data_IF_231743865411
#
_entry.id   IF_231743865411
#
_cell.length_a   1.000
_cell.length_b   1.000
_cell.length_c   1.000
_cell.angle_alpha   90.00
_cell.angle_beta   90.00
_cell.angle_gamma   90.00
#
_symmetry.space_group_name_H-M   'P 1'
#
loop_
_entity.id
_entity.type
_entity.pdbx_description
1 polymer ?
#
# COMPACT_ATOMS: atom_id res chain seq x y z
N UNK A 1 -63.75 2.03 32.25
CA UNK A 1 -62.64 1.37 33.62
C UNK A 1 -61.70 1.29 33.44
N UNK A 2 -61.01 0.70 32.09
CA UNK A 2 -59.83 0.24 31.56
C UNK A 2 -58.95 1.35 30.71
N UNK A 3 -58.81 2.59 30.76
CA UNK A 3 -58.31 3.53 30.73
C UNK A 3 -57.60 4.83 31.80
N UNK A 4 -58.23 4.01 32.92
CA UNK A 4 -57.40 4.76 33.95
C UNK A 4 -56.31 4.12 34.56
N UNK A 5 -56.49 2.76 34.71
CA UNK A 5 -55.10 1.77 34.93
C UNK A 5 -54.23 2.21 34.45
N UNK A 6 -53.79 2.14 32.94
CA UNK A 6 -52.98 2.45 32.27
C UNK A 6 -52.57 3.78 31.71
N UNK A 7 -53.03 5.38 32.49
CA UNK A 7 -52.48 6.28 33.07
C UNK A 7 -51.63 6.04 34.42
N UNK A 8 -52.00 4.99 35.18
CA UNK A 8 -51.13 5.12 36.48
C UNK A 8 -50.29 4.58 36.22
N UNK A 9 -50.13 3.15 35.45
CA UNK A 9 -49.32 1.90 35.20
C UNK A 9 -47.73 3.27 34.53
N UNK A 10 -48.45 4.09 33.67
CA UNK A 10 -47.29 4.26 32.50
C UNK A 10 -46.47 5.35 33.38
N UNK A 11 -47.30 6.45 34.45
CA UNK A 11 -46.15 7.30 35.32
C UNK A 11 -45.50 6.54 36.26
N UNK A 12 -45.50 5.22 36.65
CA UNK A 12 -44.86 4.66 37.48
C UNK A 12 -43.65 3.81 36.88
N UNK A 13 -44.34 3.26 35.25
CA UNK A 13 -43.33 2.89 34.90
C UNK A 13 -41.85 4.00 34.27
N UNK A 14 -42.74 5.26 34.29
CA UNK A 14 -41.91 6.06 33.79
C UNK A 14 -40.44 7.12 34.58
N UNK A 15 -41.43 6.85 35.92
CA UNK A 15 -40.52 7.10 37.53
C UNK A 15 -39.62 5.74 37.67
N UNK A 16 -39.67 4.98 37.20
CA UNK A 16 -39.00 3.59 37.45
C UNK A 16 -37.90 4.10 36.58
N UNK A 17 -37.99 4.17 35.18
CA UNK A 17 -36.89 4.14 34.46
C UNK A 17 -36.36 5.83 34.37
N UNK A 18 -36.62 6.53 34.91
CA UNK A 18 -35.91 7.63 35.11
C UNK A 18 -35.11 7.59 36.38
N UNK A 19 -35.86 6.70 37.11
CA UNK A 19 -34.62 6.41 38.31
C UNK A 19 -33.44 4.94 38.45
N UNK A 20 -33.61 4.11 37.18
CA UNK A 20 -32.71 3.63 36.18
C UNK A 20 -31.60 4.15 35.93
N UNK A 21 -31.51 5.22 35.69
CA UNK A 21 -30.85 6.08 34.97
C UNK A 21 -30.16 6.38 33.25
N UNK A 22 -31.88 5.83 32.55
CA UNK A 22 -32.04 5.91 31.23
C UNK A 22 -32.82 6.99 31.16
N UNK A 23 -32.74 8.25 31.64
CA UNK A 23 -32.27 9.64 31.02
C UNK A 23 -31.06 9.79 30.16
N UNK A 24 -31.62 9.87 28.94
CA UNK A 24 -30.24 10.41 27.92
C UNK A 24 -30.29 12.09 28.50
N UNK A 25 -28.96 12.06 29.35
CA UNK A 25 -28.57 13.67 29.68
C UNK A 25 -27.51 13.65 28.64
N UNK A 26 -28.61 14.39 27.23
CA UNK A 26 -27.63 14.86 26.00
C UNK A 26 -27.19 17.15 26.90
N UNK A 27 -25.96 15.90 27.75
CA UNK A 27 -25.44 17.20 27.98
C UNK A 27 -23.84 16.65 28.32
N UNK A 28 -22.96 17.18 27.10
CA UNK A 28 -21.78 16.61 27.46
C UNK A 28 -21.60 15.34 26.35
N UNK A 29 -21.92 15.72 25.63
CA UNK A 29 -21.12 15.05 23.97
C UNK A 29 -19.65 16.03 24.46
N UNK A 30 -18.29 15.37 25.04
CA UNK A 30 -17.55 15.29 25.26
C UNK A 30 -17.19 15.13 23.57
N UNK A 31 -16.61 16.40 23.31
CA UNK A 31 -15.94 15.85 21.47
C UNK A 31 -15.18 14.79 22.12
N UNK A 32 -15.58 13.82 21.89
CA UNK A 32 -14.64 12.61 21.42
C UNK A 32 -13.43 13.05 20.31
N UNK A 33 -12.50 13.65 20.86
CA UNK A 33 -11.35 13.88 19.90
C UNK A 33 -10.92 12.77 19.32
N UNK A 34 -11.30 12.36 18.33
CA UNK A 34 -10.87 11.41 17.50
C UNK A 34 -9.38 11.17 17.59
N UNK A 35 -9.06 10.54 17.99
CA UNK A 35 -7.39 10.32 18.10
C UNK A 35 -7.23 10.88 16.46
N UNK A 36 -6.38 12.03 16.74
CA UNK A 36 -5.67 11.91 15.24
C UNK A 36 -4.71 11.14 14.71
N UNK A 37 -5.70 10.09 14.00
CA UNK A 37 -4.82 9.02 13.00
C UNK A 37 -3.65 9.57 12.73
N UNK A 38 -2.65 9.76 12.95
CA UNK A 38 -1.16 10.50 12.19
C UNK A 38 -0.56 9.36 11.48
N UNK A 39 -1.45 9.23 10.07
CA UNK A 39 -1.45 8.19 9.07
C UNK A 39 -0.52 9.00 8.48
N UNK A 40 1.18 8.15 8.05
CA UNK A 40 1.64 8.80 6.95
C UNK A 40 0.99 8.88 5.46
N UNK A 41 1.05 10.21 4.97
CA UNK A 41 0.24 10.07 3.54
C UNK A 41 1.09 8.73 2.60
N UNK A 42 -0.08 8.16 1.97
CA UNK A 42 0.77 7.65 0.86
C UNK A 42 1.40 7.69 -0.24
N UNK A 43 1.69 7.44 -1.37
CA UNK A 43 2.10 7.92 -2.65
C UNK A 43 2.04 7.01 -3.53
N UNK A 44 1.71 7.11 -4.76
CA UNK A 44 2.19 5.88 -5.92
C UNK A 44 3.46 6.02 -6.69
N UNK A 45 4.04 5.00 -6.80
CA UNK A 45 5.32 5.07 -7.50
C UNK A 45 5.48 4.15 -8.62
N UNK A 46 5.81 4.80 -9.67
CA UNK A 46 5.71 3.82 -11.34
C UNK A 46 7.36 3.85 -11.66
N UNK A 47 7.66 2.62 -11.14
CA UNK A 47 9.01 2.19 -11.73
C UNK A 47 8.89 1.98 -12.81
N UNK A 48 9.91 2.73 -13.85
CA UNK A 48 9.93 1.85 -15.18
C UNK A 48 11.64 1.81 -15.51
N UNK A 49 11.95 1.24 -16.73
CA UNK A 49 13.22 1.34 -17.13
C UNK A 49 13.42 -0.33 -18.50
N UNK A 50 14.48 0.10 -18.23
CA UNK A 50 14.87 -1.38 -19.75
C UNK A 50 16.04 -2.13 -19.03
N UNK A 51 15.65 -3.36 -19.34
CA UNK A 51 16.25 -4.24 -18.88
C UNK A 51 17.34 -4.93 -20.07
N UNK A 52 18.74 -4.94 -19.72
CA UNK A 52 19.56 -4.96 -20.98
C UNK A 52 20.52 -6.18 -20.40
N UNK A 53 21.34 -7.10 -21.09
CA UNK A 53 22.46 -7.35 -20.73
C UNK A 53 23.53 -7.18 -20.83
N UNK A 54 24.99 -7.65 -20.61
CA UNK A 54 26.68 -7.44 -19.77
C UNK A 54 26.19 -6.53 -21.51
N UNK A 55 26.59 -7.05 -22.67
CA UNK A 55 26.52 -6.64 -24.34
C UNK A 55 25.85 -5.41 -24.53
N UNK A 56 24.80 -4.75 -23.88
CA UNK A 56 23.84 -3.65 -23.96
C UNK A 56 22.83 -4.10 -24.66
N UNK A 57 22.36 -5.44 -25.27
CA UNK A 57 21.28 -5.45 -25.98
C UNK A 57 20.13 -5.97 -25.11
N UNK A 58 18.86 -5.32 -25.45
CA UNK A 58 17.79 -5.93 -24.41
C UNK A 58 17.46 -6.74 -24.28
N UNK A 59 16.47 -7.48 -23.27
CA UNK A 59 16.19 -8.81 -22.49
C UNK A 59 15.12 -8.82 -22.66
N UNK A 60 14.04 -9.13 -22.89
CA UNK A 60 12.76 -9.80 -23.43
C UNK A 60 12.25 -10.94 -21.85
N UNK A 61 11.29 -10.65 -21.67
CA UNK A 61 10.62 -12.28 -20.77
C UNK A 61 10.79 -12.54 -19.21
N UNK A 62 12.27 -11.32 -19.25
CA UNK A 62 12.66 -10.95 -17.59
C UNK A 62 11.33 -10.40 -16.94
N UNK A 63 10.92 -11.53 -15.51
CA UNK A 63 9.64 -10.94 -14.43
C UNK A 63 10.54 -9.82 -13.69
N UNK A 64 10.08 -8.84 -13.55
CA UNK A 64 10.04 -7.75 -12.79
C UNK A 64 9.18 -7.48 -11.39
N UNK A 65 9.59 -7.53 -10.33
CA UNK A 65 8.39 -7.40 -9.47
C UNK A 65 8.59 -6.59 -8.60
N UNK A 66 8.12 -6.02 -7.98
CA UNK A 66 8.11 -5.00 -6.67
C UNK A 66 7.28 -5.94 -5.37
N UNK A 67 8.39 -6.59 -4.54
CA UNK A 67 8.25 -6.99 -3.41
C UNK A 67 8.59 -5.34 -1.79
N UNK A 68 7.60 -6.22 -1.11
CA UNK A 68 7.56 -5.05 0.47
C UNK A 68 8.50 -6.55 1.29
N UNK A 69 9.46 -6.42 1.87
CA UNK A 69 10.31 -6.87 2.89
C UNK A 69 9.53 -6.64 4.08
N UNK A 70 9.38 -7.44 4.74
CA UNK A 70 8.58 -7.40 5.94
C UNK A 70 9.69 -8.13 7.11
N UNK A 71 10.12 -7.70 8.01
CA UNK A 71 11.09 -8.29 9.04
C UNK A 71 10.37 -8.68 10.48
N UNK A 72 9.95 -9.53 10.99
CA UNK A 72 9.73 -9.76 12.18
C UNK A 72 10.44 -10.89 12.95
N UNK A 73 10.88 -10.55 14.05
CA UNK A 73 11.11 -11.56 15.32
C UNK A 73 13.04 -12.20 14.36
N UNK A 74 13.33 -10.80 13.86
CA UNK A 74 14.37 -12.02 12.89
C UNK A 74 14.20 -12.33 11.38
N UNK A 75 13.13 -12.68 11.38
CA UNK A 75 12.61 -13.50 9.91
C UNK A 75 12.08 -12.32 9.12
N UNK A 76 12.81 -12.41 7.37
CA UNK A 76 12.60 -11.72 6.99
C UNK A 76 11.09 -12.51 5.53
N UNK A 77 10.10 -11.69 5.65
CA UNK A 77 9.07 -12.29 4.11
C UNK A 77 8.66 -10.78 3.35
N UNK A 78 8.95 -11.84 2.19
CA UNK A 78 8.77 -11.05 1.12
C UNK A 78 7.59 -11.22 0.82
N UNK A 79 6.86 -10.18 0.57
CA UNK A 79 5.60 -9.51 -0.29
C UNK A 79 5.40 -9.27 -1.90
N UNK A 80 5.14 -9.86 -2.23
CA UNK A 80 5.07 -9.73 -3.74
C UNK A 80 3.59 -8.41 -3.70
N UNK A 81 3.99 -7.02 -4.13
CA UNK A 81 2.95 -5.87 -4.60
C UNK A 81 2.47 -5.79 -5.86
N UNK A 82 3.01 -6.08 -6.66
CA UNK A 82 3.23 -5.99 -8.57
C UNK A 82 4.06 -6.76 -8.83
N UNK A 83 4.07 -6.95 -10.39
CA UNK A 83 4.90 -7.67 -11.75
C UNK A 83 4.50 -8.02 -12.91
N UNK A 84 5.63 -7.47 -13.55
CA UNK A 84 5.33 -7.19 -15.09
C UNK A 84 6.57 -8.23 -15.65
N UNK A 85 6.20 -8.74 -17.16
CA UNK A 85 7.23 -9.03 -17.80
C UNK A 85 8.17 -8.11 -18.81
N UNK A 86 9.34 -8.10 -19.37
CA UNK A 86 9.80 -6.95 -19.46
C UNK A 86 9.42 -7.15 -21.45
N UNK A 87 8.60 -6.34 -22.14
CA UNK A 87 8.56 -6.75 -23.11
C UNK A 87 9.59 -6.82 -24.02
N UNK A 88 9.40 -6.60 -25.98
CA UNK A 88 10.28 -7.44 -26.96
C UNK A 88 11.71 -5.97 -27.04
N UNK A 89 11.11 -4.52 -26.35
CA UNK A 89 12.58 -3.65 -26.72
C UNK A 89 12.86 -3.92 -25.09
N UNK A 90 13.04 -4.90 -24.32
CA UNK A 90 13.34 -4.91 -23.13
C UNK A 90 12.58 -4.04 -21.79
N UNK A 91 11.92 -3.37 -22.04
CA UNK A 91 11.13 -2.49 -21.46
C UNK A 91 10.04 -3.13 -20.34
N UNK A 92 9.94 -2.68 -19.28
CA UNK A 92 9.08 -2.78 -17.97
C UNK A 92 8.53 -1.76 -17.29
N UNK A 93 7.53 -1.30 -16.69
CA UNK A 93 6.99 -0.74 -16.22
C UNK A 93 5.81 -1.44 -14.61
N UNK A 94 6.15 -1.14 -13.71
CA UNK A 94 4.99 -1.33 -12.51
C UNK A 94 4.91 -0.47 -11.68
N UNK A 95 3.96 -0.45 -10.95
CA UNK A 95 3.13 0.74 -9.98
C UNK A 95 3.13 0.05 -8.80
N UNK A 96 3.41 0.55 -8.23
CA UNK A 96 3.46 0.50 -6.18
C UNK A 96 2.54 1.60 -5.53
N UNK A 97 1.75 1.28 -4.76
CA UNK A 97 0.85 2.32 -3.83
C UNK A 97 1.55 2.07 -2.10
N UNK A 98 2.24 2.73 -1.74
CA UNK A 98 3.07 2.82 -0.40
C UNK A 98 3.43 3.89 0.19
N UNK A 99 3.50 3.75 1.57
CA UNK A 99 3.87 4.91 2.49
C UNK A 99 5.17 4.76 2.55
N UNK A 100 5.72 6.37 2.05
CA UNK A 100 7.14 6.53 1.87
C UNK A 100 8.49 6.45 2.56
N UNK A 101 7.59 6.00 3.99
CA UNK A 101 8.66 5.42 4.57
C UNK A 101 9.05 4.16 4.65
N UNK A 102 8.36 3.22 3.89
CA UNK A 102 8.72 1.65 3.83
C UNK A 102 10.06 1.69 3.24
N UNK A 103 11.25 2.03 3.75
CA UNK A 103 12.09 1.31 2.66
C UNK A 103 12.28 0.24 2.30
N UNK A 104 11.55 -1.13 2.59
CA UNK A 104 11.64 -2.22 2.64
C UNK A 104 10.98 -3.03 1.02
N UNK A 105 10.88 -1.64 0.04
CA UNK A 105 10.32 -2.33 -1.29
C UNK A 105 11.53 -2.11 -2.08
N UNK A 106 11.41 -3.38 -2.45
CA UNK A 106 12.98 -3.77 -3.69
C UNK A 106 12.09 -4.18 -4.97
N UNK A 107 13.06 -3.96 -5.98
CA UNK A 107 12.86 -4.62 -7.33
C UNK A 107 13.16 -6.09 -7.46
N UNK A 108 13.06 -6.98 -7.77
CA UNK A 108 13.14 -8.20 -7.72
C UNK A 108 13.24 -8.68 -9.28
N UNK A 109 14.18 -9.20 -9.64
CA UNK A 109 14.08 -9.57 -11.01
C UNK A 109 14.70 -10.85 -11.83
N UNK A 110 13.62 -11.92 -12.26
CA UNK A 110 13.87 -12.97 -12.77
C UNK A 110 13.44 -13.33 -13.92
N UNK A 111 14.79 -14.25 -13.85
CA UNK A 111 14.60 -15.14 -15.21
C UNK A 111 13.86 -16.21 -15.63
N UNK A 112 12.61 -15.91 -16.14
CA UNK A 112 11.88 -17.31 -15.90
C UNK A 112 11.10 -18.01 -17.31
N UNK A 113 11.76 -17.48 -18.08
CA UNK A 113 11.79 -18.33 -19.26
C UNK A 113 12.53 -19.19 -20.09
N UNK A 114 13.35 -19.25 -18.67
CA UNK A 114 14.80 -20.50 -19.23
C UNK A 114 15.85 -19.88 -20.55
N UNK A 115 15.79 -20.87 -20.74
CA UNK A 115 17.08 -20.21 -22.41
C UNK A 115 16.22 -19.61 -23.37
N UNK A 116 15.01 -19.76 -23.29
CA UNK A 116 14.42 -19.24 -24.69
C UNK A 116 14.98 -17.46 -25.24
N UNK A 117 15.49 -16.59 -24.44
CA UNK A 117 16.37 -15.24 -24.35
C UNK A 117 17.50 -15.21 -23.93
N UNK A 118 18.02 -16.04 -23.71
CA UNK A 118 19.24 -16.25 -22.75
C UNK A 118 18.54 -16.75 -21.45
N UNK A 119 19.99 -17.30 -20.76
CA UNK A 119 20.10 -17.72 -19.60
C UNK A 119 20.58 -16.60 -18.75
N UNK A 120 20.10 -16.12 -17.64
CA UNK A 120 20.32 -14.94 -16.44
C UNK A 120 20.47 -14.77 -15.55
N UNK A 121 21.24 -14.54 -14.37
CA UNK A 121 20.87 -14.89 -12.79
C UNK A 121 19.80 -13.59 -12.35
N UNK A 122 19.38 -14.23 -11.64
CA UNK A 122 17.92 -13.47 -10.75
C UNK A 122 19.02 -12.27 -9.72
N UNK A 123 18.20 -11.38 -9.95
CA UNK A 123 18.82 -9.91 -9.20
C UNK A 123 17.69 -9.68 -8.20
N UNK A 124 18.31 -8.58 -7.02
CA UNK A 124 17.86 -7.82 -5.96
C UNK A 124 18.31 -6.82 -6.00
N UNK A 125 16.94 -5.37 -6.66
CA UNK A 125 17.97 -4.05 -6.52
C UNK A 125 16.84 -2.96 -5.38
N UNK A 126 17.59 -2.27 -4.97
CA UNK A 126 17.29 -1.64 -4.09
C UNK A 126 16.68 -0.51 -4.97
N UNK A 127 15.52 0.08 -4.99
CA UNK A 127 14.81 1.38 -5.86
C UNK A 127 15.12 2.63 -4.71
N UNK A 128 15.69 3.54 -5.75
CA UNK A 128 16.40 4.56 -5.64
C UNK A 128 15.38 5.86 -5.36
N UNK A 129 14.69 5.72 -4.53
CA UNK A 129 13.75 6.86 -3.92
C UNK A 129 14.35 8.35 -4.23
N UNK A 130 15.11 8.72 -4.18
CA UNK A 130 15.75 9.77 -4.17
C UNK A 130 15.74 10.87 -5.86
N UNK A 131 15.84 9.96 -6.74
CA UNK A 131 15.71 9.97 -8.07
C UNK A 131 14.04 9.99 -8.64
N UNK A 132 13.44 9.82 -7.83
CA UNK A 132 11.86 9.97 -7.86
C UNK A 132 11.13 11.37 -8.04
N UNK A 133 10.93 11.57 -9.10
CA UNK A 133 10.17 12.56 -9.64
C UNK A 133 8.72 12.83 -9.74
N UNK A 134 8.34 13.86 -9.17
CA UNK A 134 6.58 13.78 -8.78
C UNK A 134 6.40 14.31 -10.54
N UNK A 135 4.91 13.63 -11.40
CA UNK A 135 4.42 13.47 -12.32
C UNK A 135 2.79 13.76 -11.85
N UNK A 136 2.16 13.65 -10.54
CA UNK A 136 0.72 14.39 -10.42
C UNK A 136 0.76 14.62 -9.21
N UNK A 137 0.27 15.44 -8.86
CA UNK A 137 -0.14 15.94 -7.53
C UNK A 137 -1.19 14.83 -6.36
N UNK A 138 -1.06 14.60 -5.18
CA UNK A 138 -1.93 13.65 -4.84
C UNK A 138 -3.56 14.91 -4.54
N UNK A 139 -4.33 13.98 -4.76
CA UNK A 139 -5.90 14.49 -4.29
C UNK A 139 -6.13 15.21 -2.59
N UNK A 140 -5.51 14.47 -2.05
CA UNK A 140 -6.01 15.05 -0.47
C UNK A 140 -4.60 14.99 0.71
N UNK A 141 -4.67 15.43 1.55
CA UNK A 141 -3.12 15.20 2.63
C UNK A 141 -2.77 13.94 3.20
N UNK A 142 -3.73 12.72 2.74
CA UNK A 142 -3.15 11.86 2.72
C UNK A 142 -2.83 10.76 1.52
N UNK A 143 -2.51 11.23 0.80
CA UNK A 143 -1.72 11.35 -1.15
C UNK A 143 -1.20 12.32 -1.40
N UNK A 144 0.33 11.91 -1.13
CA UNK A 144 1.35 12.47 -1.47
C UNK A 144 1.04 12.94 -3.48
N UNK A 145 0.51 12.40 -4.20
CA UNK A 145 0.16 11.98 -5.52
C UNK A 145 1.37 10.87 -5.95
N UNK A 146 1.66 10.77 -7.51
CA UNK A 146 2.24 10.02 -8.60
C UNK A 146 3.86 10.38 -8.50
N UNK A 147 4.78 9.42 -8.38
CA UNK A 147 6.16 9.73 -8.85
C UNK A 147 6.52 8.67 -10.06
N UNK A 148 7.38 9.35 -10.69
CA UNK A 148 8.16 8.10 -11.41
C UNK A 148 9.44 8.30 -10.74
N UNK A 149 10.10 6.65 -11.17
CA UNK A 149 11.26 6.28 -10.66
C UNK A 149 12.05 5.66 -12.12
N UNK A 150 12.66 5.94 -13.03
CA UNK A 150 13.95 5.62 -13.73
C UNK A 150 14.35 4.50 -13.63
N UNK A 151 14.90 3.21 -13.25
CA UNK A 151 15.62 2.34 -12.63
C UNK A 151 16.08 1.34 -14.12
N UNK A 152 16.66 1.29 -14.85
CA UNK A 152 17.97 0.31 -15.96
C UNK A 152 18.48 -0.74 -15.27
N UNK A 153 18.21 -1.93 -16.01
CA UNK A 153 19.04 -2.96 -14.87
C UNK A 153 19.58 -3.81 -15.80
N UNK A 154 20.65 -4.19 -15.65
CA UNK A 154 21.75 -5.07 -16.35
C UNK A 154 21.99 -6.27 -15.78
N UNK A 155 21.47 -6.96 -16.40
CA UNK A 155 21.66 -8.87 -15.76
C UNK A 155 22.97 -9.29 -16.49
N UNK A 156 23.19 -10.19 -15.64
CA UNK A 156 24.93 -10.96 -15.46
C UNK A 156 24.17 -12.58 -16.30
N UNK A 157 24.89 -12.88 -17.03
CA UNK A 157 24.51 -14.18 -17.50
C UNK A 157 24.74 -15.70 -16.61
N UNK A 158 24.18 -16.72 -16.24
CA UNK A 158 24.33 -17.37 -15.70
C UNK A 158 25.46 -18.16 -16.33
#
# INVERSE_FOLDING_TARGET
MKVRINRWYNTILTALLSLLGYGCSSENSEEMYGVQMYGVPSAEYQISGTVTNEGGNVVQGIKTSVKQISTYDGKSQAFAIDSVMTNTNGHYDVSVHVFPMNKEIKLLVEDVDGDANGAYQNDTIDIDYNNAQKIKEGESVWNNGTFAIKQDIKLKKK
#
